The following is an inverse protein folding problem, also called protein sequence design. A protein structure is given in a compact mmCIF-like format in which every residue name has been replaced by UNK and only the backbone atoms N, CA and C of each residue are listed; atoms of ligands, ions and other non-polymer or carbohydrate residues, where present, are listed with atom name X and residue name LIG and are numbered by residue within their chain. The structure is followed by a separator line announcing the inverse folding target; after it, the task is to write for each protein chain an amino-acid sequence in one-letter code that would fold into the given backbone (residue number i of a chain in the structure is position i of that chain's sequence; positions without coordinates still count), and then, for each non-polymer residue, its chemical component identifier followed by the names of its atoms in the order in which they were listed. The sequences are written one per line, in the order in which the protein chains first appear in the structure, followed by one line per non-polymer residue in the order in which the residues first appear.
data_IF_488393190637
#
_entry.id   IF_488393190637
#
_cell.length_a   1.000
_cell.length_b   1.000
_cell.length_c   1.000
_cell.angle_alpha   90.00
_cell.angle_beta   90.00
_cell.angle_gamma   90.00
#
_symmetry.space_group_name_H-M   'P 1'
#
loop_
_entity.id
_entity.type
_entity.pdbx_description
1 polymer ?
#
# COMPACT_ATOMS: atom_id res chain seq x y z
N UNK A 1 -6.38 17.39 29.69
CA UNK A 1 -7.85 17.87 29.21
C UNK A 1 -8.21 16.06 29.21
N UNK A 2 -9.69 16.21 29.47
CA UNK A 2 -10.59 14.99 29.46
C UNK A 2 -11.48 14.86 28.43
N UNK A 3 -10.97 13.64 27.34
CA UNK A 3 -11.91 14.51 26.37
C UNK A 3 -13.35 14.02 26.57
N UNK A 4 -14.14 15.04 25.95
CA UNK A 4 -15.74 14.85 26.56
C UNK A 4 -16.15 13.93 25.59
N UNK A 5 -17.35 13.09 26.73
CA UNK A 5 -18.27 12.07 25.82
C UNK A 5 -18.30 11.89 24.33
N UNK A 6 -18.73 12.72 23.98
CA UNK A 6 -19.05 12.98 22.15
C UNK A 6 -18.01 12.59 21.42
N UNK A 7 -16.78 12.83 21.95
CA UNK A 7 -15.46 12.73 21.31
C UNK A 7 -14.88 11.28 21.73
N UNK A 8 -15.17 10.62 22.74
CA UNK A 8 -15.18 9.19 22.82
C UNK A 8 -16.03 8.46 21.97
N UNK A 9 -17.82 8.69 21.48
CA UNK A 9 -18.24 8.08 21.00
C UNK A 9 -17.56 7.80 19.38
N UNK A 10 -17.39 9.17 18.69
CA UNK A 10 -16.93 9.29 17.49
C UNK A 10 -15.76 8.57 17.09
N UNK A 11 -15.11 8.42 18.31
CA UNK A 11 -13.63 8.00 18.07
C UNK A 11 -13.87 6.37 18.50
N UNK A 12 -15.22 5.63 18.87
CA UNK A 12 -14.96 4.35 19.11
C UNK A 12 -15.78 4.18 17.45
N UNK A 13 -16.97 5.04 17.05
CA UNK A 13 -17.41 5.00 15.46
C UNK A 13 -16.81 4.65 14.59
N UNK A 14 -15.44 5.38 14.17
CA UNK A 14 -13.92 5.53 13.67
C UNK A 14 -13.49 3.99 13.87
N UNK A 15 -12.79 3.34 15.13
CA UNK A 15 -12.60 2.83 14.81
C UNK A 15 -13.47 1.06 14.49
N UNK A 16 -14.36 0.80 15.34
CA UNK A 16 -15.19 0.10 14.79
C UNK A 16 -15.65 0.01 12.64
N UNK A 17 -15.46 1.13 12.10
CA UNK A 17 -15.34 1.35 10.74
C UNK A 17 -14.26 0.69 10.43
N UNK A 18 -13.01 1.36 11.04
CA UNK A 18 -11.62 0.77 10.50
C UNK A 18 -11.40 -0.34 10.71
N UNK A 19 -11.82 -1.22 11.67
CA UNK A 19 -11.91 -2.60 11.68
C UNK A 19 -12.87 -3.57 10.91
N UNK A 20 -13.57 -3.23 10.69
CA UNK A 20 -14.56 -3.81 9.45
C UNK A 20 -13.97 -3.51 7.91
N UNK A 21 -13.42 -2.66 7.48
CA UNK A 21 -13.09 -1.97 6.09
C UNK A 21 -11.78 -3.15 6.20
N UNK A 22 -10.65 -2.74 7.85
CA UNK A 22 -9.75 -4.15 7.79
C UNK A 22 -9.65 -5.27 7.40
N UNK A 23 -11.09 -5.98 7.87
CA UNK A 23 -10.93 -6.92 7.92
C UNK A 23 -11.80 -7.86 6.61
N UNK A 24 -12.67 -6.37 5.85
CA UNK A 24 -13.13 -6.54 4.76
C UNK A 24 -11.95 -6.74 3.29
N UNK A 25 -11.14 -5.83 3.76
CA UNK A 25 -10.19 -5.36 3.18
C UNK A 25 -9.30 -7.03 2.85
N UNK A 26 -8.48 -7.19 1.39
CA UNK A 26 -7.68 -7.91 0.73
C UNK A 26 -6.52 -7.74 1.36
N UNK A 27 -6.11 -6.17 1.58
CA UNK A 27 -4.55 -6.12 2.20
C UNK A 27 -5.11 -4.26 2.81
N UNK A 28 -4.19 -4.56 3.59
CA UNK A 28 -3.59 -3.18 3.86
C UNK A 28 -2.72 -2.63 4.22
N UNK A 29 -2.05 -1.10 3.64
CA UNK A 29 -1.23 -0.61 3.63
C UNK A 29 -0.88 0.35 4.89
N UNK A 30 0.46 0.04 5.39
CA UNK A 30 0.62 1.53 6.60
C UNK A 30 1.45 2.12 5.93
N UNK A 31 1.10 3.59 5.97
CA UNK A 31 1.84 4.35 5.31
C UNK A 31 2.19 5.62 6.49
N UNK A 32 3.62 5.83 6.56
CA UNK A 32 4.24 7.35 6.85
C UNK A 32 4.23 8.40 5.99
N UNK A 33 3.88 9.39 6.78
CA UNK A 33 4.04 10.42 5.91
C UNK A 33 4.58 12.00 6.55
N UNK A 34 5.65 12.47 6.07
CA UNK A 34 5.67 13.89 7.08
C UNK A 34 6.12 15.10 5.57
N UNK A 35 6.04 16.23 6.36
CA UNK A 35 6.36 17.18 5.27
C UNK A 35 5.85 17.48 3.44
N UNK A 36 4.40 16.57 3.62
CA UNK A 36 3.68 16.72 2.06
C UNK A 36 3.15 18.08 1.99
N UNK A 37 3.48 18.35 0.69
CA UNK A 37 2.59 19.67 0.76
C UNK A 37 1.07 19.40 0.33
N UNK A 38 0.36 19.92 0.38
CA UNK A 38 -1.54 20.35 0.41
C UNK A 38 -1.39 19.59 -1.22
N UNK A 39 -0.79 19.80 -2.13
CA UNK A 39 -1.21 19.87 -3.85
C UNK A 39 -0.75 18.05 -3.81
N UNK A 40 0.68 17.60 -3.21
CA UNK A 40 0.99 16.51 -3.23
C UNK A 40 -0.28 15.31 -2.43
N UNK A 41 -0.38 15.64 -1.20
CA UNK A 41 -1.76 15.05 -0.44
C UNK A 41 -2.88 14.70 -1.39
N UNK A 42 -3.52 15.98 -1.96
CA UNK A 42 -4.15 15.81 -2.68
C UNK A 42 -4.36 14.99 -4.13
N UNK A 43 -2.96 14.96 -4.75
CA UNK A 43 -2.67 13.78 -6.36
C UNK A 43 -2.45 12.65 -5.63
N UNK A 44 -1.99 12.31 -4.52
CA UNK A 44 -1.36 11.38 -3.77
C UNK A 44 -3.33 10.35 -3.72
N UNK A 45 -4.44 11.13 -2.89
CA UNK A 45 -5.87 10.83 -2.80
C UNK A 45 -6.14 10.05 -4.12
N UNK A 46 -5.76 11.34 -5.11
CA UNK A 46 -6.75 11.51 -6.08
C UNK A 46 -6.23 9.59 -6.98
N UNK A 47 -5.41 9.60 -7.00
CA UNK A 47 -4.10 8.33 -7.51
C UNK A 47 -4.70 6.98 -6.94
N UNK A 48 -4.96 7.04 -5.72
CA UNK A 48 -4.76 5.91 -4.80
C UNK A 48 -6.60 5.45 -4.97
N UNK A 49 -7.60 6.44 -5.18
CA UNK A 49 -8.76 6.47 -5.53
C UNK A 49 -8.92 5.90 -6.73
N UNK A 50 -8.02 5.97 -8.32
CA UNK A 50 -8.48 6.00 -9.27
C UNK A 50 -8.07 4.30 -9.48
N UNK A 51 -7.11 4.22 -8.91
CA UNK A 51 -6.96 2.54 -8.66
C UNK A 51 -7.81 1.62 -7.86
N UNK A 52 -8.30 2.34 -6.74
CA UNK A 52 -9.47 1.76 -6.21
C UNK A 52 -9.24 1.16 -5.08
N UNK A 53 -8.46 2.28 -4.41
CA UNK A 53 -7.45 1.95 -3.09
C UNK A 53 -8.19 3.33 -2.10
N UNK A 54 -8.91 3.33 -1.04
CA UNK A 54 -9.14 4.23 -0.15
C UNK A 54 -8.24 4.20 1.05
N UNK A 55 -8.00 5.91 1.00
CA UNK A 55 -7.28 5.77 1.94
C UNK A 55 -7.62 7.24 3.17
N UNK A 56 -6.99 6.63 4.18
CA UNK A 56 -7.68 7.75 5.50
C UNK A 56 -6.72 7.84 6.63
N UNK A 57 -6.37 8.87 6.91
CA UNK A 57 -5.18 9.30 7.69
C UNK A 57 -6.05 9.25 9.37
N UNK A 58 -5.11 8.51 10.22
CA UNK A 58 -5.84 8.26 11.61
C UNK A 58 -4.54 8.13 12.89
N UNK A 59 -5.03 9.04 13.89
CA UNK A 59 -4.24 8.80 14.81
C UNK A 59 -3.54 7.35 15.49
N UNK A 60 -2.43 7.06 15.37
CA UNK A 60 -1.65 6.23 15.79
C UNK A 60 -2.06 5.38 16.93
N UNK A 61 -2.61 5.75 18.21
CA UNK A 61 -3.21 5.00 19.27
C UNK A 61 -4.29 4.25 19.08
N UNK A 62 -5.67 5.23 17.71
CA UNK A 62 -6.39 4.25 17.11
C UNK A 62 -6.31 3.22 15.90
N UNK A 63 -5.31 3.42 15.36
CA UNK A 63 -5.16 2.51 14.37
C UNK A 63 -4.23 1.42 15.30
N UNK A 64 -3.44 1.36 15.88
CA UNK A 64 -2.94 0.04 17.50
C UNK A 64 -4.45 -0.44 17.68
N UNK A 65 -5.35 0.54 18.15
CA UNK A 65 -6.31 -0.58 18.53
C UNK A 65 -7.10 -1.02 17.84
N UNK A 66 -7.06 -0.66 16.23
CA UNK A 66 -8.02 -0.99 15.86
C UNK A 66 -7.21 -2.50 15.43
N UNK A 67 -6.33 -2.50 14.62
CA UNK A 67 -4.96 -3.28 14.31
C UNK A 67 -5.06 -4.57 15.28
N UNK A 68 -4.95 -4.53 16.60
CA UNK A 68 -5.35 -5.01 17.65
C UNK A 68 -6.65 -6.11 17.89
N UNK A 69 -7.52 -5.37 17.89
CA UNK A 69 -8.60 -5.54 17.57
C UNK A 69 -9.40 -6.23 16.46
N UNK A 70 -8.21 -5.97 15.46
CA UNK A 70 -8.91 -6.79 13.83
C UNK A 70 -8.59 -8.75 14.24
N UNK A 71 -7.62 -8.89 15.18
CA UNK A 71 -7.52 -10.01 15.55
C UNK A 71 -6.19 -10.86 14.55
N UNK A 72 -5.39 -9.73 14.07
CA UNK A 72 -4.40 -9.83 12.71
C UNK A 72 -3.16 -10.84 13.18
N UNK A 73 -2.96 -12.09 12.85
CA UNK A 73 -1.72 -12.37 13.61
C UNK A 73 -0.15 -12.06 12.89
N UNK A 74 0.85 -11.90 14.35
CA UNK A 74 2.03 -10.93 14.07
C UNK A 74 2.20 -9.97 14.95
N UNK A 75 3.36 -9.19 14.64
CA UNK A 75 3.44 -8.58 15.63
C UNK A 75 3.25 -6.86 14.72
N UNK A 76 2.53 -5.77 15.61
CA UNK A 76 2.12 -4.29 14.64
C UNK A 76 3.42 -3.74 14.45
N UNK A 77 4.40 -3.75 13.62
CA UNK A 77 5.42 -2.20 12.98
C UNK A 77 4.67 -1.16 14.33
N UNK A 78 6.51 -0.78 14.24
CA UNK A 78 6.88 0.54 14.90
C UNK A 78 5.85 1.60 13.97
N UNK A 79 4.79 2.30 15.33
CA UNK A 79 3.97 2.73 14.44
C UNK A 79 3.91 4.48 14.46
N UNK A 80 5.49 4.99 14.28
CA UNK A 80 6.40 6.35 14.16
C UNK A 80 5.47 7.30 13.01
N UNK A 81 5.19 8.79 13.90
CA UNK A 81 4.98 10.05 13.32
C UNK A 81 3.45 10.06 12.37
N UNK A 82 3.29 10.25 11.99
CA UNK A 82 1.58 10.87 10.68
C UNK A 82 1.31 9.26 10.08
N UNK A 83 0.09 8.62 10.38
CA UNK A 83 -0.01 7.62 9.86
C UNK A 83 -1.31 7.69 8.99
N UNK A 84 -0.95 7.03 7.81
CA UNK A 84 -2.28 6.55 7.29
C UNK A 84 -2.59 5.09 7.15
N UNK A 85 -3.81 5.10 6.42
CA UNK A 85 -4.79 3.50 5.93
C UNK A 85 -4.74 3.67 4.76
N UNK A 86 -4.12 2.92 4.04
CA UNK A 86 -4.43 2.04 2.10
C UNK A 86 -4.81 1.19 2.52
N UNK A 87 -6.14 1.09 1.92
CA UNK A 87 -6.65 -0.56 1.58
C UNK A 87 -7.74 -0.17 0.35
N UNK A 88 -7.84 -1.96 0.03
CA UNK A 88 -8.63 -1.96 -1.59
C UNK A 88 -8.76 -3.38 -1.01
N UNK A 89 -9.68 -3.23 -2.38
CA UNK A 89 -10.46 -4.81 -2.80
C UNK A 89 -9.08 -5.37 -3.39
N UNK A 90 -8.23 -4.98 -4.44
CA UNK A 90 -6.93 -5.99 -5.20
C UNK A 90 -5.98 -5.85 -3.32
N UNK A 91 -5.60 -7.00 -3.49
CA UNK A 91 -4.39 -7.11 -2.92
C UNK A 91 -3.18 -6.28 -2.62
N UNK A 92 -2.90 -6.39 -4.00
CA UNK A 92 -1.71 -5.51 -4.19
C UNK A 92 -1.55 -3.79 -4.43
N UNK A 93 -2.70 -3.70 -4.87
CA UNK A 93 -3.25 -2.49 -5.31
C UNK A 93 -2.95 -1.35 -4.17
N UNK A 94 -2.99 -1.68 -2.64
CA UNK A 94 -2.79 -0.11 -1.70
C UNK A 94 -1.47 -0.38 -1.77
N UNK A 95 -0.67 -1.39 -1.59
CA UNK A 95 0.80 -0.99 -1.85
C UNK A 95 2.04 -0.39 -2.51
N UNK A 96 1.18 -1.07 -4.09
CA UNK A 96 2.00 -0.88 -5.24
C UNK A 96 1.89 0.79 -5.38
N UNK A 97 0.69 1.44 -5.01
CA UNK A 97 0.15 2.85 -5.12
C UNK A 97 0.83 3.48 -4.20
N UNK A 98 1.41 3.36 -2.68
CA UNK A 98 2.00 4.11 -1.97
C UNK A 98 3.81 3.77 -2.37
N UNK A 99 4.33 2.26 -2.92
CA UNK A 99 5.27 2.50 -3.34
C UNK A 99 5.68 3.44 -4.57
N UNK A 100 5.15 3.46 -5.49
CA UNK A 100 5.24 4.38 -6.20
C UNK A 100 5.29 6.15 -6.25
N UNK A 101 4.29 6.24 -5.15
CA UNK A 101 4.79 7.71 -4.32
C UNK A 101 6.33 7.80 -4.02
N UNK A 102 6.21 6.86 -3.08
CA UNK A 102 7.48 6.99 -2.38
C UNK A 102 8.92 7.20 -2.88
N UNK A 103 8.71 6.40 -4.25
CA UNK A 103 10.04 6.89 -5.61
C UNK A 103 9.95 8.05 -6.06
N UNK A 104 8.86 8.80 -6.21
CA UNK A 104 8.48 10.08 -6.61
C UNK A 104 8.96 11.15 -5.79
N UNK A 105 8.19 11.12 -4.45
CA UNK A 105 8.31 12.12 -3.49
C UNK A 105 9.59 12.02 -2.54
N UNK A 106 10.80 11.59 -2.85
CA UNK A 106 11.63 10.85 -2.06
C UNK A 106 11.78 10.89 -0.43
N UNK A 107 11.54 9.96 0.23
CA UNK A 107 11.25 10.38 1.95
C UNK A 107 10.03 10.52 2.56
N UNK A 108 9.19 11.59 1.86
CA UNK A 108 8.23 12.30 2.63
C UNK A 108 6.74 11.05 3.03
N UNK A 109 6.84 10.11 1.77
CA UNK A 109 5.64 8.89 2.05
C UNK A 109 7.20 7.56 2.17
N UNK A 110 6.67 7.03 3.21
CA UNK A 110 7.40 6.05 3.53
C UNK A 110 6.28 4.38 4.14
N UNK A 111 6.51 3.47 2.91
CA UNK A 111 5.54 2.16 3.83
C UNK A 111 6.15 1.69 5.08
N UNK A 112 5.51 1.67 6.06
CA UNK A 112 6.04 1.29 7.40
C UNK A 112 5.70 -0.49 7.21
N UNK A 113 5.21 -0.61 6.45
CA UNK A 113 4.40 -2.03 6.42
C UNK A 113 2.70 -2.69 6.43
N UNK A 114 2.57 -3.94 6.48
CA UNK A 114 0.48 -3.53 6.17
C UNK A 114 0.62 -5.46 6.84
N UNK A 115 -1.04 -5.75 6.52
CA UNK A 115 -1.64 -6.58 6.27
C UNK A 115 -1.55 -7.36 4.67
N UNK A 116 -1.42 -8.22 4.81
CA UNK A 116 -1.23 -8.97 3.71
C UNK A 116 -1.92 -10.54 4.16
N UNK A 117 -2.90 -10.88 3.38
CA UNK A 117 -3.69 -12.46 3.59
C UNK A 117 -3.77 -12.50 5.09
N UNK A 118 -4.19 -11.56 5.83
CA UNK A 118 -4.40 -12.01 7.35
C UNK A 118 -2.87 -12.01 7.87
N UNK A 119 -2.14 -11.32 7.55
CA UNK A 119 -0.51 -11.32 8.37
C UNK A 119 -0.15 -10.25 8.20
N UNK A 120 0.66 -9.38 9.46
CA UNK A 120 1.04 -8.52 9.67
C UNK A 120 2.62 -8.77 8.65
N UNK A 121 3.01 -7.97 8.21
CA UNK A 121 3.83 -8.04 7.22
C UNK A 121 4.88 -6.79 7.50
N UNK A 122 6.52 -6.46 7.29
CA UNK A 122 7.45 -5.81 8.17
C UNK A 122 7.60 -5.24 6.64
N UNK A 123 8.09 -3.75 6.74
CA UNK A 123 8.71 -2.84 5.53
C UNK A 123 9.29 -3.68 3.96
N UNK A 124 9.58 -4.58 4.76
CA UNK A 124 10.96 -4.90 3.66
C UNK A 124 10.04 -6.24 2.75
N UNK A 125 9.21 -6.59 3.69
CA UNK A 125 8.36 -7.83 2.87
C UNK A 125 7.11 -6.96 2.16
N UNK A 126 6.59 -5.77 2.68
CA UNK A 126 5.41 -5.12 2.07
C UNK A 126 6.18 -4.47 0.66
N UNK A 127 7.30 -4.43 0.82
CA UNK A 127 8.26 -3.69 -0.35
C UNK A 127 8.24 -4.66 -0.97
N UNK A 128 8.62 -5.98 -1.28
CA UNK A 128 8.62 -6.58 -1.82
C UNK A 128 7.73 -7.14 -2.68
N UNK A 129 6.34 -7.21 -1.71
CA UNK A 129 5.02 -6.88 -3.04
C UNK A 129 4.33 -5.99 -3.62
N UNK A 130 4.42 -4.44 -2.87
CA UNK A 130 4.32 -3.63 -3.73
C UNK A 130 5.73 -3.28 -5.07
N UNK A 131 6.52 -4.11 -5.28
CA UNK A 131 7.57 -3.93 -6.33
C UNK A 131 6.51 -4.56 -7.59
N UNK A 132 5.65 -5.86 -7.10
CA UNK A 132 5.12 -6.35 -8.52
C UNK A 132 4.10 -5.26 -9.22
N UNK A 133 4.25 -5.75 -10.63
CA UNK A 133 3.70 -5.40 -11.35
C UNK A 133 2.17 -5.15 -11.75
N UNK A 134 1.16 -4.52 -12.32
CA UNK A 134 -0.44 -4.72 -12.28
C UNK A 134 -0.14 -5.83 -13.39
N UNK A 135 -0.97 -6.52 -13.17
CA UNK A 135 -1.42 -7.83 -14.14
C UNK A 135 -1.23 -7.93 -15.51
N UNK A 136 -1.81 -6.60 -16.44
CA UNK A 136 -1.52 -6.34 -17.53
C UNK A 136 0.18 -6.53 -17.92
N UNK A 137 1.12 -5.63 -17.24
CA UNK A 137 2.43 -5.82 -17.80
C UNK A 137 3.04 -6.93 -17.11
N UNK A 138 2.68 -7.71 -16.11
CA UNK A 138 3.04 -9.34 -15.80
C UNK A 138 2.64 -10.58 -17.29
N UNK A 139 1.21 -9.92 -17.92
CA UNK A 139 1.32 -10.77 -19.44
C UNK A 139 2.27 -10.20 -20.24
N UNK A 140 2.25 -8.86 -20.35
CA UNK A 140 3.25 -8.05 -21.34
C UNK A 140 4.57 -9.13 -21.06
N UNK A 141 5.17 -9.08 -19.90
CA UNK A 141 6.65 -9.42 -19.61
C UNK A 141 6.34 -10.90 -20.00
N UNK A 142 5.34 -12.09 -19.44
CA UNK A 142 5.04 -13.48 -19.88
C UNK A 142 5.61 -13.40 -21.25
N UNK A 143 4.84 -12.84 -22.09
CA UNK A 143 4.56 -12.75 -23.45
C UNK A 143 6.23 -12.30 -24.31
N UNK A 144 6.71 -11.61 -23.93
CA UNK A 144 8.45 -11.26 -23.74
C UNK A 144 9.07 -11.92 -23.72
N UNK A 145 9.02 -12.80 -22.91
CA UNK A 145 10.06 -14.20 -22.17
C UNK A 145 9.70 -15.14 -22.91
N UNK A 146 9.23 -15.65 -23.59
CA UNK A 146 8.16 -16.54 -24.93
C UNK A 146 8.93 -16.06 -25.95
N UNK A 147 8.83 -14.77 -26.14
CA UNK A 147 9.05 -14.42 -27.69
C UNK A 147 10.73 -14.20 -27.50
N UNK A 148 11.57 -14.02 -26.45
CA UNK A 148 12.73 -13.77 -26.20
C UNK A 148 13.58 -14.66 -27.31
N UNK A 149 13.65 -15.95 -27.33
CA UNK A 149 14.56 -16.63 -27.98
C UNK A 149 14.27 -16.39 -29.21
N UNK A 150 13.03 -16.18 -30.16
CA UNK A 150 13.15 -15.77 -31.43
C UNK A 150 13.70 -14.68 -32.10
N UNK A 151 13.77 -13.38 -31.42
CA UNK A 151 14.56 -12.04 -30.93
C UNK A 151 16.06 -12.56 -31.01
N UNK A 152 15.98 -13.08 -30.15
CA UNK A 152 17.84 -13.21 -30.23
C UNK A 152 18.32 -14.12 -31.04
N UNK A 153 17.83 -14.69 -31.88
CA UNK A 153 18.07 -15.52 -33.00
C UNK A 153 17.66 -14.61 -33.95
N UNK A 154 17.03 -14.05 -34.21
CA UNK A 154 16.79 -12.63 -35.50
C UNK A 154 17.95 -11.56 -35.23
N UNK A 155 18.00 -11.19 -34.24
CA UNK A 155 19.65 -10.32 -33.86
C UNK A 155 20.66 -10.94 -34.03
N UNK A 156 21.06 -12.46 -33.63
CA UNK A 156 21.86 -13.16 -34.40
C UNK A 156 22.06 -13.03 -35.60
N UNK A 157 21.49 -13.62 -36.32
CA UNK A 157 21.03 -13.32 -37.86
C UNK A 157 21.49 -12.30 -38.38
N UNK A 158 21.05 -10.94 -38.09
CA UNK A 158 21.00 -9.43 -38.66
C UNK A 158 22.76 -9.55 -38.18
N UNK A 159 23.20 -9.97 -37.24
CA UNK A 159 24.70 -9.25 -36.76
C UNK A 159 25.84 -10.08 -37.83
N UNK A 160 25.47 -11.44 -38.36
CA UNK A 160 25.76 -12.35 -39.31
C UNK A 160 26.14 -11.31 -40.73
N UNK A 161 24.68 -11.15 -41.26
CA UNK A 161 24.63 -10.63 -42.85
C UNK A 161 25.28 -8.96 -42.29
N UNK A 162 26.16 -8.40 -41.31
CA UNK A 162 26.79 -7.37 -42.02
C UNK A 162 28.56 -7.40 -41.87
#
# INVERSE_FOLDING_TARGET
MAKTKEQKKESLATIAKLIKDVKDAGSVALVRFGGLTVADATNFRRKLHADGVDYVVTKKTLTKKALVESGVSGEVPALDGQIGLAWGADQIAPARGVYEFQKKLDKKVELLGGIFEGRFMNREEMSGIAAIPPRQTLYGQLVNVINSPIQGLVIALSKINR
#
